data_IF_406877780997
#
_entry.id   IF_406877780997
#
_cell.length_a   1.000
_cell.length_b   1.000
_cell.length_c   1.000
_cell.angle_alpha   90.00
_cell.angle_beta   90.00
_cell.angle_gamma   90.00
#
_symmetry.space_group_name_H-M   'P 1'
#
loop_
_entity.id
_entity.type
_entity.pdbx_description
1 polymer ?
#
# COMPACT_ATOMS: atom_id res chain seq x y z
N UNK A 1 12.37 17.86 -4.04
CA UNK A 1 11.04 17.10 -5.12
C UNK A 1 10.05 18.42 -4.95
N UNK A 2 9.55 18.70 -6.42
CA UNK A 2 8.62 19.83 -6.67
C UNK A 2 7.40 19.21 -5.84
N UNK A 3 6.45 20.15 -6.11
CA UNK A 3 4.89 19.63 -5.55
C UNK A 3 4.15 18.67 -6.70
N UNK A 4 4.51 18.75 -7.63
CA UNK A 4 4.16 17.84 -9.05
C UNK A 4 4.91 16.69 -8.59
N UNK A 5 5.97 16.48 -8.78
CA UNK A 5 6.63 15.29 -8.65
C UNK A 5 6.25 14.31 -7.53
N UNK A 6 5.88 14.79 -6.25
CA UNK A 6 5.07 14.70 -5.28
C UNK A 6 3.69 13.97 -5.32
N UNK A 7 3.16 15.00 -6.03
CA UNK A 7 1.42 14.32 -6.22
C UNK A 7 1.63 13.15 -7.12
N UNK A 8 2.54 12.99 -8.54
CA UNK A 8 3.05 12.12 -9.16
C UNK A 8 3.34 10.97 -8.62
N UNK A 9 3.75 10.85 -7.58
CA UNK A 9 4.84 9.74 -6.90
C UNK A 9 3.61 9.26 -5.75
N UNK A 10 2.73 10.32 -5.19
CA UNK A 10 1.47 9.71 -4.69
C UNK A 10 0.94 8.56 -5.21
N UNK A 11 0.06 9.77 -6.55
CA UNK A 11 -0.61 8.88 -7.10
C UNK A 11 -0.41 7.33 -7.84
N UNK A 12 1.08 7.33 -8.10
CA UNK A 12 1.27 5.97 -8.50
C UNK A 12 1.24 5.39 -7.56
N UNK A 13 1.81 5.55 -6.15
CA UNK A 13 1.77 4.89 -4.77
C UNK A 13 0.47 4.07 -4.87
N UNK A 14 -0.59 5.17 -4.84
CA UNK A 14 -2.31 4.50 -4.67
C UNK A 14 -2.28 3.80 -5.40
N UNK A 15 -2.30 3.99 -6.78
CA UNK A 15 -2.41 2.91 -7.57
C UNK A 15 -2.05 1.79 -7.81
N UNK A 16 -0.39 1.69 -7.58
CA UNK A 16 0.16 -0.10 -6.66
C UNK A 16 -0.58 -0.69 -5.94
N UNK A 17 -1.13 0.32 -4.79
CA UNK A 17 -1.65 -0.67 -3.48
C UNK A 17 -3.27 -0.64 -4.20
N UNK A 18 -3.79 -0.37 -4.60
CA UNK A 18 -4.85 -0.44 -4.88
C UNK A 18 -4.79 -1.89 -6.45
N UNK A 19 -3.70 -2.14 -7.03
CA UNK A 19 -3.71 -3.13 -8.13
C UNK A 19 -3.32 -4.29 -6.97
N UNK A 20 -2.48 -4.23 -5.50
CA UNK A 20 -2.16 -5.40 -4.54
C UNK A 20 -3.60 -5.51 -3.82
N UNK A 21 -4.42 -4.99 -3.53
CA UNK A 21 -5.31 -5.18 -2.90
C UNK A 21 -6.67 -5.96 -4.43
N UNK A 22 -6.62 -5.78 -4.85
CA UNK A 22 -7.73 -6.33 -5.84
C UNK A 22 -6.92 -8.11 -5.92
N UNK A 23 -5.40 -7.89 -6.34
CA UNK A 23 -4.91 -9.54 -7.14
C UNK A 23 -4.92 -9.82 -5.11
N UNK A 24 -4.69 -9.48 -4.18
CA UNK A 24 -4.96 -10.31 -2.74
C UNK A 24 -6.52 -10.42 -2.27
N UNK A 25 -7.58 -10.22 -2.95
CA UNK A 25 -9.22 -10.54 -2.63
C UNK A 25 -8.88 -11.52 -3.89
N UNK A 26 -8.35 -11.32 -5.33
CA UNK A 26 -8.45 -12.66 -5.90
C UNK A 26 -7.62 -14.09 -5.80
N UNK A 27 -7.01 -13.94 -4.75
CA UNK A 27 -6.07 -15.03 -4.28
C UNK A 27 -6.91 -15.29 -2.71
N UNK A 28 -7.22 -14.60 -2.21
CA UNK A 28 -8.44 -15.46 -1.10
C UNK A 28 -9.64 -15.86 -1.77
N UNK A 29 -9.78 -15.09 -2.37
CA UNK A 29 -11.15 -16.05 -3.19
C UNK A 29 -11.35 -17.32 -4.03
N UNK A 30 -9.49 -17.66 -4.99
CA UNK A 30 -9.42 -18.83 -5.45
C UNK A 30 -8.91 -19.74 -4.62
N UNK A 31 -8.12 -19.57 -3.90
CA UNK A 31 -7.01 -20.73 -3.21
C UNK A 31 -7.38 -20.26 -1.08
N UNK A 32 -8.28 -20.91 -0.65
CA UNK A 32 -8.90 -20.02 0.65
C UNK A 32 -7.91 -21.34 1.66
N UNK A 33 -7.59 -22.45 1.33
CA UNK A 33 -6.78 -23.11 2.27
C UNK A 33 -5.64 -23.43 2.14
N UNK A 34 -4.86 -23.91 0.18
CA UNK A 34 -3.96 -23.97 -0.07
C UNK A 34 -2.42 -22.89 0.02
N UNK A 35 -2.99 -21.73 0.21
CA UNK A 35 -2.32 -20.48 0.11
C UNK A 35 -2.07 -20.19 1.75
N UNK A 36 -2.57 -19.90 3.33
CA UNK A 36 -3.04 -19.20 4.07
C UNK A 36 -1.76 -19.02 4.26
N UNK A 37 -0.63 -18.98 4.74
CA UNK A 37 0.56 -18.30 4.61
C UNK A 37 0.81 -17.60 3.73
N UNK A 38 0.48 -18.20 2.62
CA UNK A 38 1.27 -17.38 1.86
C UNK A 38 0.59 -15.47 1.27
N UNK A 39 -0.41 -15.53 1.90
CA UNK A 39 -1.96 -14.58 2.36
C UNK A 39 -1.90 -14.13 2.95
N UNK A 40 -1.35 -14.58 4.33
CA UNK A 40 -0.69 -13.85 5.50
C UNK A 40 0.55 -12.65 5.34
N UNK A 41 1.48 -13.43 4.39
CA UNK A 41 2.78 -13.07 4.33
C UNK A 41 2.17 -11.34 3.15
N UNK A 42 1.23 -11.90 2.03
CA UNK A 42 0.54 -10.85 1.18
C UNK A 42 0.63 -9.65 2.04
N UNK A 43 -0.78 -9.93 2.97
CA UNK A 43 -1.22 -9.18 3.80
C UNK A 43 -0.37 -7.98 4.59
N UNK A 44 0.52 -8.95 5.29
CA UNK A 44 1.56 -8.10 6.61
C UNK A 44 2.18 -7.38 5.34
N UNK A 45 2.91 -7.76 3.89
CA UNK A 45 4.17 -6.64 3.02
C UNK A 45 3.01 -5.41 2.59
N UNK A 46 1.49 -5.71 2.28
CA UNK A 46 0.44 -4.64 1.37
C UNK A 46 0.22 -3.67 3.09
N UNK A 47 0.34 -4.00 4.14
CA UNK A 47 0.04 -3.38 5.08
C UNK A 47 1.27 -2.45 5.32
N UNK A 48 2.01 -3.16 5.08
CA UNK A 48 3.70 -2.31 5.58
C UNK A 48 3.69 -0.92 4.45
N UNK A 49 3.59 -1.56 3.25
CA UNK A 49 3.76 -0.11 1.87
C UNK A 49 2.64 0.57 2.54
N UNK A 50 1.44 0.70 2.92
CA UNK A 50 0.15 1.76 3.33
C UNK A 50 0.42 2.33 4.22
N UNK A 51 1.43 1.79 5.28
CA UNK A 51 1.56 2.63 6.48
C UNK A 51 2.88 3.70 6.11
N UNK A 52 3.73 3.16 4.82
CA UNK A 52 4.95 3.81 4.23
C UNK A 52 4.24 5.31 3.46
N UNK A 53 2.96 4.82 2.44
CA UNK A 53 2.40 5.84 2.15
C UNK A 53 1.73 7.01 2.94
N UNK A 54 1.02 6.42 4.27
CA UNK A 54 0.40 7.20 5.21
C UNK A 54 1.79 7.86 5.83
N UNK A 55 2.53 7.33 6.18
CA UNK A 55 3.60 8.24 6.68
C UNK A 55 4.57 9.58 5.59
N UNK A 56 4.43 9.22 4.38
CA UNK A 56 4.42 10.02 3.59
C UNK A 56 3.54 11.07 3.64
N UNK A 57 2.23 10.40 3.70
CA UNK A 57 1.14 11.73 3.73
C UNK A 57 1.23 12.48 4.45
N UNK A 58 1.28 12.14 5.88
CA UNK A 58 1.56 12.48 7.22
C UNK A 58 2.31 13.23 7.86
N UNK A 59 3.68 13.44 6.64
CA UNK A 59 4.86 13.87 7.26
C UNK A 59 4.52 15.34 7.21
N UNK A 60 3.61 16.07 6.35
CA UNK A 60 3.16 17.16 6.40
C UNK A 60 2.60 17.85 7.98
N UNK A 61 1.91 17.16 8.98
CA UNK A 61 1.17 17.64 10.15
C UNK A 61 1.69 17.78 10.98
N UNK A 62 3.39 18.03 11.07
CA UNK A 62 3.71 18.41 12.14
C UNK A 62 4.38 19.71 11.41
N UNK A 63 4.10 21.10 12.92
CA UNK A 63 4.57 22.34 12.55
C UNK A 63 5.92 22.13 12.89
N UNK A 64 6.95 23.16 12.17
CA UNK A 64 8.08 22.88 12.44
C UNK A 64 7.93 23.87 14.02
N UNK A 65 9.16 23.16 14.46
CA UNK A 65 9.70 23.52 15.93
C UNK A 65 10.03 25.21 15.96
#
# INVERSE_FOLDING_TARGET
>A
MNQYERALLMGLAEEVILHLRTRLAEIENLHPRESAVGIATFQERLRNIEGLLDCVKNRNSFPPL
#
